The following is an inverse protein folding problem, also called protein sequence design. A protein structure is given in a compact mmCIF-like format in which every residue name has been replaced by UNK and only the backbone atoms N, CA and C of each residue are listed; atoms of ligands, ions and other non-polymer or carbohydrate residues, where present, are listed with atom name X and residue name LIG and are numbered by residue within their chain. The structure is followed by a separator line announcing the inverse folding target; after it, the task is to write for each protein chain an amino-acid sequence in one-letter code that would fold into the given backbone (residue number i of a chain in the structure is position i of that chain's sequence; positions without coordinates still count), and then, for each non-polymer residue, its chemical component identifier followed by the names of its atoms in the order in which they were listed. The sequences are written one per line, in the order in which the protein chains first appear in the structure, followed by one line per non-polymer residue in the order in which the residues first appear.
data_IF_023806562160
#
_entry.id   IF_023806562160
#
_cell.length_a   1.000
_cell.length_b   1.000
_cell.length_c   1.000
_cell.angle_alpha   90.00
_cell.angle_beta   90.00
_cell.angle_gamma   90.00
#
_symmetry.space_group_name_H-M   'P 1'
#
loop_
_entity.id
_entity.type
_entity.pdbx_description
1 polymer ?
#
# COMPACT_ATOMS: atom_id res chain seq x y z
N UNK A 1 43.85 -42.65 -26.59
CA UNK A 1 45.15 -41.47 -28.16
C UNK A 1 43.86 -40.27 -28.08
N UNK A 2 44.20 -39.40 -26.76
CA UNK A 2 45.40 -39.03 -26.63
C UNK A 2 45.44 -38.25 -25.73
N UNK A 3 47.15 -37.95 -24.82
CA UNK A 3 47.76 -37.93 -23.58
C UNK A 3 47.17 -36.73 -22.65
N UNK A 4 46.84 -37.08 -21.23
CA UNK A 4 47.05 -35.70 -20.25
C UNK A 4 48.25 -34.86 -19.96
N UNK A 5 48.33 -33.16 -20.30
CA UNK A 5 48.72 -32.59 -19.49
C UNK A 5 48.74 -32.08 -18.22
N UNK A 6 48.78 -32.45 -17.33
CA UNK A 6 48.73 -31.49 -15.98
C UNK A 6 49.23 -29.93 -15.61
N UNK A 7 48.26 -29.41 -14.93
CA UNK A 7 49.02 -28.12 -14.88
C UNK A 7 49.36 -27.90 -13.60
N UNK A 8 50.69 -26.90 -13.40
CA UNK A 8 51.18 -27.04 -11.76
C UNK A 8 50.45 -26.61 -10.75
N UNK A 9 50.92 -26.70 -9.69
CA UNK A 9 49.78 -25.83 -8.57
C UNK A 9 49.97 -24.72 -7.96
N UNK A 10 49.29 -23.71 -8.35
CA UNK A 10 49.31 -21.96 -8.24
C UNK A 10 49.92 -21.70 -7.03
N UNK A 11 51.15 -21.30 -6.47
CA UNK A 11 51.88 -20.92 -5.18
C UNK A 11 50.79 -19.87 -4.66
N UNK A 12 49.96 -20.12 -3.35
CA UNK A 12 49.05 -18.91 -2.56
C UNK A 12 49.75 -17.75 -2.59
N UNK A 13 51.19 -17.71 -2.47
CA UNK A 13 52.20 -16.37 -2.14
C UNK A 13 52.10 -15.27 -3.19
N UNK A 14 51.78 -16.16 -4.90
CA UNK A 14 52.03 -15.41 -6.22
C UNK A 14 51.04 -14.73 -6.14
N UNK A 15 49.65 -15.25 -5.53
CA UNK A 15 48.62 -14.59 -5.96
C UNK A 15 48.29 -13.14 -4.89
N UNK A 16 48.48 -13.57 -3.78
CA UNK A 16 48.83 -12.48 -2.51
C UNK A 16 49.24 -11.42 -3.09
N UNK A 17 50.74 -11.54 -3.60
CA UNK A 17 51.23 -10.51 -4.17
C UNK A 17 51.22 -9.36 -5.62
N UNK A 18 49.95 -10.43 -6.61
CA UNK A 18 49.54 -9.69 -7.63
C UNK A 18 48.57 -9.03 -6.97
N UNK A 19 47.74 -9.41 -6.15
CA UNK A 19 46.67 -8.55 -5.15
C UNK A 19 47.16 -7.55 -4.79
N UNK A 20 48.27 -6.83 -3.77
CA UNK A 20 49.02 -6.33 -3.19
C UNK A 20 49.47 -5.04 -4.33
N UNK A 21 49.90 -5.49 -5.75
CA UNK A 21 50.47 -4.65 -6.36
C UNK A 21 49.20 -4.40 -7.24
N UNK A 22 47.91 -4.69 -7.38
CA UNK A 22 46.90 -4.11 -8.11
C UNK A 22 45.91 -3.17 -6.85
N UNK A 23 46.24 -3.59 -5.75
CA UNK A 23 45.67 -2.20 -4.69
C UNK A 23 46.69 -0.97 -4.31
N UNK A 24 48.13 -1.30 -5.13
CA UNK A 24 48.95 0.05 -5.04
C UNK A 24 48.95 0.96 -6.18
N UNK A 25 48.09 0.44 -7.18
CA UNK A 25 48.54 1.41 -8.51
C UNK A 25 47.36 2.45 -8.39
N UNK A 26 48.37 3.40 -8.88
CA UNK A 26 47.40 5.17 -8.86
C UNK A 26 46.22 5.26 -9.08
N UNK A 27 46.07 4.44 -10.36
CA UNK A 27 44.77 4.53 -10.98
C UNK A 27 43.36 3.93 -10.21
N UNK A 28 44.05 3.19 -9.05
CA UNK A 28 42.66 2.91 -8.20
C UNK A 28 42.51 3.73 -7.42
N UNK A 29 43.52 4.53 -6.75
CA UNK A 29 43.18 5.34 -5.98
C UNK A 29 42.65 6.87 -6.75
N UNK A 30 43.03 7.43 -8.21
CA UNK A 30 42.35 7.88 -8.84
C UNK A 30 40.80 7.80 -8.84
N UNK A 31 40.21 6.22 -8.98
CA UNK A 31 39.52 6.07 -9.19
C UNK A 31 38.61 5.80 -8.08
N UNK A 32 38.96 5.53 -6.78
CA UNK A 32 38.27 6.06 -5.70
C UNK A 32 38.31 7.00 -5.18
N UNK A 33 39.18 7.90 -5.50
CA UNK A 33 39.22 9.21 -5.19
C UNK A 33 37.85 10.17 -5.78
N UNK A 34 37.90 9.56 -6.99
CA UNK A 34 36.52 10.61 -8.15
C UNK A 34 35.12 9.43 -7.56
N UNK A 35 35.31 8.48 -6.82
CA UNK A 35 33.91 7.90 -6.08
C UNK A 35 33.52 8.28 -4.84
N UNK A 36 34.52 9.42 -4.11
CA UNK A 36 33.99 10.34 -3.12
C UNK A 36 33.39 11.16 -3.56
N UNK A 37 33.62 11.81 -4.67
CA UNK A 37 32.33 13.19 -4.91
C UNK A 37 31.31 13.01 -5.10
N UNK A 38 30.18 12.02 -5.15
CA UNK A 38 29.16 11.80 -5.12
C UNK A 38 28.65 13.18 -4.34
N UNK A 39 28.57 14.54 -4.41
CA UNK A 39 28.03 15.32 -3.38
C UNK A 39 26.83 14.76 -3.86
N UNK A 40 25.11 14.34 -3.22
CA UNK A 40 24.37 14.20 -2.70
C UNK A 40 24.49 16.18 -2.74
N UNK A 41 23.69 16.94 -3.41
CA UNK A 41 23.62 18.28 -2.40
C UNK A 41 23.42 18.29 -1.36
N UNK A 42 24.57 18.87 -0.21
CA UNK A 42 23.98 19.14 0.65
C UNK A 42 22.95 19.67 1.54
N UNK A 43 22.19 20.34 0.71
CA UNK A 43 20.29 20.67 0.48
C UNK A 43 19.35 19.83 0.62
N UNK A 44 19.64 18.40 -0.19
CA UNK A 44 18.71 17.27 -0.41
C UNK A 44 18.97 16.84 1.08
N UNK A 45 19.84 16.62 1.52
CA UNK A 45 20.40 15.53 2.78
C UNK A 45 19.82 16.60 4.24
N UNK A 46 20.31 17.68 4.14
CA UNK A 46 19.78 18.68 5.53
C UNK A 46 18.35 18.47 5.16
N UNK A 47 17.42 18.69 3.61
CA UNK A 47 16.32 19.40 4.03
C UNK A 47 15.36 17.80 4.42
N UNK A 48 16.00 16.33 3.94
CA UNK A 48 15.40 15.28 4.51
C UNK A 48 15.91 14.63 5.78
N UNK A 49 17.05 14.66 6.36
CA UNK A 49 17.28 14.79 7.76
C UNK A 49 16.68 15.43 9.08
N UNK A 50 16.29 16.83 8.42
CA UNK A 50 15.83 17.58 9.30
C UNK A 50 14.53 17.77 10.01
N UNK A 51 13.53 17.25 9.61
CA UNK A 51 12.24 17.04 9.79
C UNK A 51 11.62 16.28 11.17
N UNK A 52 12.36 15.26 11.37
CA UNK A 52 11.34 14.44 11.73
C UNK A 52 10.87 14.55 13.88
N UNK A 53 11.19 16.24 13.64
CA UNK A 53 10.69 16.38 15.34
C UNK A 53 8.70 16.83 14.84
N UNK A 54 8.44 15.79 15.65
CA UNK A 54 7.34 15.70 15.87
C UNK A 54 6.34 16.83 15.91
N UNK A 55 6.58 18.01 16.34
CA UNK A 55 6.55 19.32 16.73
C UNK A 55 7.51 20.67 15.32
N UNK A 56 6.41 21.02 15.05
CA UNK A 56 6.64 22.07 13.98
C UNK A 56 7.01 23.46 14.79
N UNK A 57 8.39 23.32 14.17
CA UNK A 57 9.14 25.11 13.89
C UNK A 57 10.02 24.51 13.02
N UNK A 58 9.84 25.52 11.81
CA UNK A 58 10.41 25.36 10.74
C UNK A 58 12.04 25.21 11.28
N UNK A 59 13.28 24.79 10.50
CA UNK A 59 14.60 25.43 10.68
C UNK A 59 15.11 26.56 9.91
N UNK A 60 15.36 27.37 10.83
CA UNK A 60 15.66 28.83 9.93
C UNK A 60 14.35 29.73 10.78
N UNK A 61 14.71 30.38 11.60
CA UNK A 61 13.88 31.59 12.28
C UNK A 61 13.64 32.68 10.65
N UNK A 62 12.62 32.85 10.47
CA UNK A 62 12.59 33.79 9.29
C UNK A 62 13.27 34.93 9.11
N UNK A 63 14.33 34.76 8.12
CA UNK A 63 14.85 35.96 7.04
C UNK A 63 13.29 35.55 6.50
N UNK A 64 12.65 36.86 6.83
CA UNK A 64 11.19 37.23 6.38
C UNK A 64 10.32 36.21 5.06
N UNK A 65 9.35 35.03 5.42
CA UNK A 65 8.09 34.81 4.81
C UNK A 65 8.22 34.30 3.88
N UNK A 66 8.89 32.93 3.55
CA UNK A 66 8.39 32.40 2.77
C UNK A 66 8.27 30.64 3.14
N UNK A 67 7.70 29.72 2.87
CA UNK A 67 7.41 28.37 2.88
C UNK A 67 8.21 28.20 1.36
N UNK A 68 9.04 27.00 1.44
CA UNK A 68 9.71 26.94 0.18
C UNK A 68 8.94 25.99 -0.69
N UNK A 69 7.24 25.80 -0.51
CA UNK A 69 6.25 25.20 -0.96
C UNK A 69 5.40 26.49 -1.06
N UNK A 70 4.90 26.85 -2.52
CA UNK A 70 3.57 27.84 -2.87
C UNK A 70 2.16 26.87 -1.81
N UNK A 71 1.55 27.36 -0.92
CA UNK A 71 0.28 27.04 -0.61
C UNK A 71 -1.17 26.86 -1.93
N UNK A 72 -1.58 25.64 -1.72
CA UNK A 72 -2.53 25.62 -2.38
C UNK A 72 -3.69 26.48 -2.55
N UNK A 73 -4.64 26.08 -3.60
CA UNK A 73 -5.69 26.81 -3.63
C UNK A 73 -6.81 26.31 -3.21
N UNK A 74 -7.79 27.32 -2.65
CA UNK A 74 -9.36 26.81 -2.26
C UNK A 74 -10.42 27.33 -3.10
N UNK A 75 -11.21 26.09 -3.78
CA UNK A 75 -12.49 27.29 -4.75
C UNK A 75 -13.96 27.03 -4.10
N UNK A 76 -14.71 27.55 -4.06
CA UNK A 76 -16.26 27.06 -3.70
C UNK A 76 -16.52 26.96 -5.15
N UNK A 77 -17.11 25.42 -5.62
CA UNK A 77 -17.74 25.04 -6.79
C UNK A 77 -19.39 25.22 -6.87
N UNK A 78 -19.63 26.23 -8.00
CA UNK A 78 -21.05 26.03 -8.51
C UNK A 78 -21.61 24.82 -8.85
N UNK A 79 -22.28 24.25 -8.37
CA UNK A 79 -23.10 22.82 -8.98
C UNK A 79 -23.67 22.58 -10.71
N UNK A 80 -22.97 21.94 -10.94
CA UNK A 80 -23.80 21.67 -12.23
C UNK A 80 -22.48 21.57 -13.54
N UNK A 81 -21.55 22.41 -14.01
CA UNK A 81 -20.85 22.68 -15.12
C UNK A 81 -19.62 22.26 -15.07
N UNK A 82 -19.08 22.78 -13.94
CA UNK A 82 -17.51 22.80 -13.00
C UNK A 82 -17.09 21.22 -12.99
N UNK A 83 -18.07 20.55 -12.52
CA UNK A 83 -17.36 19.00 -12.76
C UNK A 83 -17.14 17.74 -13.91
N UNK A 84 -17.71 18.41 -14.74
CA UNK A 84 -17.33 17.56 -16.01
C UNK A 84 -15.88 17.70 -16.47
N UNK A 85 -14.87 16.96 -16.06
CA UNK A 85 -13.73 17.15 -16.36
C UNK A 85 -12.25 17.09 -15.31
N UNK A 86 -12.77 17.19 -14.14
CA UNK A 86 -11.61 17.45 -12.82
C UNK A 86 -11.52 16.26 -13.01
N UNK A 87 -9.96 16.30 -12.41
CA UNK A 87 -9.39 15.01 -11.93
C UNK A 87 -9.41 15.11 -10.24
N UNK A 88 -10.61 14.52 -9.68
CA UNK A 88 -9.77 14.90 -8.00
C UNK A 88 -9.59 13.55 -7.51
N UNK A 89 -8.70 13.72 -6.83
CA UNK A 89 -7.78 12.70 -6.23
C UNK A 89 -8.25 11.74 -4.85
N UNK A 90 -8.76 12.75 -3.97
CA UNK A 90 -9.57 12.11 -2.81
C UNK A 90 -10.88 13.47 -2.41
N UNK A 91 -11.78 12.65 -1.82
CA UNK A 91 -13.21 13.38 -1.01
C UNK A 91 -12.86 13.13 0.42
N UNK A 92 -13.16 14.49 1.30
CA UNK A 92 -12.95 14.46 2.56
C UNK A 92 -14.61 14.69 2.58
N UNK A 93 -15.19 13.72 3.60
CA UNK A 93 -16.71 13.60 3.47
C UNK A 93 -16.62 14.70 4.88
N UNK A 94 -17.14 15.97 5.62
CA UNK A 94 -17.40 16.25 6.94
C UNK A 94 -18.90 16.69 6.75
N UNK A 95 -19.08 16.50 8.39
CA UNK A 95 -20.31 16.69 8.83
C UNK A 95 -20.76 18.35 9.36
N UNK A 96 -21.74 18.97 8.63
CA UNK A 96 -22.03 20.39 8.84
C UNK A 96 -22.30 20.50 10.52
N UNK A 97 -22.02 21.37 11.42
CA UNK A 97 -22.38 21.84 12.62
C UNK A 97 -23.82 22.08 12.36
N UNK A 98 -24.96 21.34 13.38
CA UNK A 98 -26.18 22.31 12.75
C UNK A 98 -26.32 23.99 13.50
N UNK A 99 -26.61 24.43 12.49
CA UNK A 99 -26.40 26.19 13.52
C UNK A 99 -27.97 26.22 14.55
N UNK A 100 -27.55 26.22 15.65
CA UNK A 100 -28.88 26.36 16.48
C UNK A 100 -29.49 28.07 15.90
N UNK A 101 -30.87 27.41 15.96
CA UNK A 101 -31.86 28.17 15.01
C UNK A 101 -32.10 29.57 15.90
N UNK A 102 -31.42 30.10 17.12
CA UNK A 102 -31.56 31.05 18.00
C UNK A 102 -31.10 32.20 17.40
N UNK A 103 -30.25 32.08 16.53
CA UNK A 103 -29.17 33.45 16.07
C UNK A 103 -29.64 33.97 14.85
N UNK A 104 -30.99 33.19 14.23
CA UNK A 104 -31.30 33.84 12.93
C UNK A 104 -32.32 35.00 12.65
N UNK A 105 -31.62 36.14 13.24
CA UNK A 105 -32.46 37.11 13.21
C UNK A 105 -31.75 38.32 12.66
N UNK A 106 -31.41 38.47 11.43
CA UNK A 106 -31.23 39.73 10.86
C UNK A 106 -29.69 40.17 10.12
N UNK A 107 -28.66 39.12 9.54
CA UNK A 107 -27.74 39.58 8.82
C UNK A 107 -27.48 38.92 7.85
N UNK A 108 -27.30 39.57 6.78
CA UNK A 108 -26.88 38.39 5.48
C UNK A 108 -25.83 37.98 5.39
N UNK A 109 -25.19 36.76 4.29
CA UNK A 109 -24.76 36.09 4.81
C UNK A 109 -23.06 36.42 4.31
N UNK A 110 -22.16 37.70 4.46
CA UNK A 110 -21.38 37.97 4.64
C UNK A 110 -20.08 37.23 5.00
N UNK A 111 -19.89 35.79 4.64
CA UNK A 111 -18.99 34.91 5.13
C UNK A 111 -17.82 35.17 5.48
N UNK A 112 -17.58 35.74 6.69
CA UNK A 112 -16.71 35.28 7.79
C UNK A 112 -16.72 34.25 8.65
N UNK A 113 -16.04 32.86 7.60
CA UNK A 113 -16.76 31.53 8.28
C UNK A 113 -15.06 31.03 8.90
N UNK A 114 -15.21 31.65 10.47
CA UNK A 114 -14.19 31.14 11.02
C UNK A 114 -14.67 29.93 11.90
N UNK A 115 -15.08 29.22 10.69
CA UNK A 115 -15.33 27.57 11.44
C UNK A 115 -14.39 26.67 11.38
N UNK A 116 -14.83 25.23 12.34
CA UNK A 116 -13.60 24.73 12.29
C UNK A 116 -13.32 23.79 10.79
N UNK A 117 -14.09 23.83 9.89
CA UNK A 117 -13.96 23.17 8.18
C UNK A 117 -12.66 24.02 7.76
N UNK A 118 -12.89 25.73 8.31
CA UNK A 118 -11.90 26.41 7.45
C UNK A 118 -10.56 26.08 8.34
N UNK A 119 -10.17 25.71 9.16
CA UNK A 119 -9.10 24.91 10.18
C UNK A 119 -8.38 23.57 9.34
N UNK A 120 -9.45 22.92 8.29
CA UNK A 120 -9.36 21.26 8.19
C UNK A 120 -8.92 21.72 6.44
N UNK A 121 -9.44 23.07 5.69
CA UNK A 121 -9.04 23.84 4.99
C UNK A 121 -7.71 24.39 4.55
N UNK A 122 -7.58 24.98 5.23
CA UNK A 122 -6.07 25.94 6.07
C UNK A 122 -5.08 24.73 5.90
N UNK A 123 -5.45 23.84 6.88
CA UNK A 123 -4.24 22.87 6.89
C UNK A 123 -3.79 21.58 5.64
N UNK A 124 -4.84 21.61 4.73
CA UNK A 124 -4.70 21.25 3.46
C UNK A 124 -3.86 21.58 2.47
N UNK A 125 -4.75 23.06 2.30
CA UNK A 125 -3.69 24.44 1.49
C UNK A 125 -2.18 24.61 2.13
N UNK A 126 -1.81 24.66 3.12
CA UNK A 126 -0.57 25.29 3.83
C UNK A 126 0.20 23.63 3.45
N UNK A 127 -0.34 22.51 3.39
CA UNK A 127 0.67 21.22 2.63
C UNK A 127 0.51 21.41 1.67
N UNK A 128 0.62 22.54 0.23
CA UNK A 128 0.66 22.37 -0.98
C UNK A 128 -0.70 21.62 -2.21
N UNK A 129 -1.73 21.06 -1.01
CA UNK A 129 -2.74 20.35 -1.48
C UNK A 129 -3.94 21.43 -2.24
N UNK A 130 -4.53 21.33 -3.47
CA UNK A 130 -5.77 22.22 -4.16
C UNK A 130 -7.05 21.95 -3.51
N UNK A 131 -7.91 22.60 -2.85
CA UNK A 131 -9.24 22.24 -2.75
C UNK A 131 -10.28 22.60 -3.10
N UNK A 132 -10.74 22.14 -3.19
CA UNK A 132 -12.25 22.31 -3.77
C UNK A 132 -13.39 21.98 -3.02
N UNK A 133 -14.23 23.11 -2.97
CA UNK A 133 -15.55 22.62 -1.88
C UNK A 133 -17.01 22.64 -2.66
N UNK A 134 -17.52 21.53 -2.52
CA UNK A 134 -18.74 20.66 -2.60
C UNK A 134 -19.94 21.43 -1.49
N UNK A 135 -20.78 21.85 -1.45
CA UNK A 135 -22.44 21.46 -0.88
C UNK A 135 -22.59 20.46 -1.27
N UNK A 136 -23.06 19.36 -0.58
CA UNK A 136 -23.43 18.09 -0.61
C UNK A 136 -25.32 18.21 -0.73
N UNK A 137 -25.98 19.00 -2.10
CA UNK A 137 -27.23 18.72 -2.15
C UNK A 137 -27.75 17.90 -3.49
N UNK A 138 -27.78 16.46 -2.60
CA UNK A 138 -28.18 15.62 -3.38
C UNK A 138 -29.02 14.37 -2.53
N UNK A 139 -30.32 14.43 -1.90
CA UNK A 139 -31.27 13.70 -1.47
C UNK A 139 -32.24 14.27 -0.64
N UNK A 140 -32.93 15.22 -0.71
CA UNK A 140 -34.26 15.57 -0.18
C UNK A 140 -34.32 16.96 -0.36
N UNK A 141 -35.29 17.68 -1.58
CA UNK A 141 -35.86 18.67 -1.31
C UNK A 141 -37.38 18.37 -1.21
N UNK A 142 -37.77 18.69 0.18
CA UNK A 142 -38.67 18.43 0.70
C UNK A 142 -39.32 19.18 0.41
N UNK A 143 -40.38 19.50 -0.30
CA UNK A 143 -41.25 20.98 -0.51
C UNK A 143 -41.95 21.71 0.74
N UNK A 144 -40.94 22.71 1.13
CA UNK A 144 -41.07 23.95 2.47
C UNK A 144 -40.23 23.75 3.66
N UNK A 145 -39.02 22.99 3.33
CA UNK A 145 -37.71 23.28 4.79
C UNK A 145 -36.52 23.70 4.32
N UNK A 146 -36.03 24.78 4.37
CA UNK A 146 -34.63 25.42 4.14
C UNK A 146 -33.71 24.06 4.65
N UNK A 147 -33.67 23.04 4.27
CA UNK A 147 -32.45 22.10 4.63
C UNK A 147 -31.55 21.97 4.14
N UNK A 148 -30.45 22.97 4.51
CA UNK A 148 -29.05 22.99 4.35
C UNK A 148 -28.55 21.07 4.14
N UNK A 149 -27.80 20.93 3.07
CA UNK A 149 -27.36 19.50 3.59
C UNK A 149 -26.58 18.88 4.44
N UNK A 150 -26.32 17.83 5.06
CA UNK A 150 -26.05 17.41 6.42
C UNK A 150 -24.36 17.19 5.98
N UNK A 151 -24.30 17.13 5.07
CA UNK A 151 -22.31 16.75 4.51
C UNK A 151 -22.15 17.71 3.21
N UNK A 152 -20.71 18.48 3.80
CA UNK A 152 -19.67 19.27 3.20
C UNK A 152 -18.66 18.41 2.46
N UNK A 153 -18.60 18.46 1.21
CA UNK A 153 -17.62 17.44 0.52
C UNK A 153 -16.33 18.20 -0.17
N UNK A 154 -14.87 17.99 0.23
CA UNK A 154 -13.80 18.49 0.07
C UNK A 154 -13.46 17.57 -0.92
N UNK A 155 -13.29 18.11 -2.24
CA UNK A 155 -12.36 17.02 -3.11
C UNK A 155 -10.73 18.04 -3.03
N UNK A 156 -10.42 16.84 -3.14
CA UNK A 156 -8.80 17.34 -2.98
C UNK A 156 -7.90 16.99 -4.26
N UNK A 157 -7.08 18.19 -4.77
CA UNK A 157 -6.23 17.52 -5.39
C UNK A 157 -5.08 17.67 -5.30
N UNK A 158 -3.82 17.15 -5.76
CA UNK A 158 -2.85 17.62 -5.40
C UNK A 158 -1.86 18.53 -6.36
N UNK A 159 -1.30 19.56 -5.85
CA UNK A 159 -0.45 20.06 -7.17
C UNK A 159 1.06 19.53 -7.04
N UNK A 160 1.20 19.41 -8.66
CA UNK A 160 2.91 18.66 -8.95
C UNK A 160 3.88 18.80 -8.30
N UNK A 161 4.22 20.50 -7.97
CA UNK A 161 5.17 21.33 -7.12
C UNK A 161 5.40 20.24 -6.18
N UNK A 162 4.20 20.13 -5.60
CA UNK A 162 4.37 19.66 -3.82
C UNK A 162 4.37 18.24 -3.68
N UNK A 163 3.22 18.03 -4.65
CA UNK A 163 3.57 16.15 -4.92
C UNK A 163 4.57 15.02 -5.40
N UNK A 164 5.48 16.28 -6.29
CA UNK A 164 7.01 15.91 -6.74
C UNK A 164 8.07 16.30 -5.32
N UNK A 165 8.05 16.97 -4.57
CA UNK A 165 8.21 17.35 -3.40
C UNK A 165 8.60 16.41 -2.09
N UNK A 166 7.20 16.30 -2.01
CA UNK A 166 6.29 15.15 -0.69
C UNK A 166 6.53 13.70 -1.08
N UNK A 167 6.52 13.05 -2.75
CA UNK A 167 6.99 11.75 -3.24
C UNK A 167 8.82 11.66 -3.09
N UNK A 168 9.41 12.54 -3.24
CA UNK A 168 10.77 12.17 -3.74
C UNK A 168 11.48 12.20 -1.89
N UNK A 169 10.75 12.82 -0.95
CA UNK A 169 11.04 13.06 0.25
C UNK A 169 10.38 11.33 0.93
N UNK A 170 9.28 11.07 0.62
CA UNK A 170 8.61 9.76 1.37
C UNK A 170 9.00 8.54 0.53
N UNK A 171 9.91 8.29 -1.03
CA UNK A 171 10.48 7.46 -1.14
C UNK A 171 12.13 7.57 -0.83
N UNK A 172 12.66 8.58 -0.76
CA UNK A 172 13.95 8.75 -0.34
C UNK A 172 14.50 8.12 1.56
N UNK A 173 13.00 8.46 2.53
CA UNK A 173 12.36 7.74 3.29
C UNK A 173 12.86 6.30 3.65
N UNK A 174 11.70 5.92 2.54
CA UNK A 174 11.54 4.39 2.44
C UNK A 174 13.22 3.74 1.96
N UNK A 175 13.80 4.05 1.55
CA UNK A 175 15.00 3.89 0.46
C UNK A 175 16.14 3.24 2.24
N UNK A 176 16.12 4.93 3.08
CA UNK A 176 16.93 4.91 4.29
C UNK A 176 16.71 3.69 4.98
N UNK A 177 15.27 3.18 5.10
CA UNK A 177 15.12 2.43 5.85
C UNK A 177 15.31 0.89 5.91
N UNK A 178 15.19 0.79 4.02
CA UNK A 178 15.38 -0.42 3.79
C UNK A 178 16.51 -0.52 3.09
N UNK A 179 17.50 0.22 2.82
CA UNK A 179 18.45 0.01 1.44
C UNK A 179 18.66 -0.44 0.39
N UNK A 180 17.28 -0.85 -0.18
CA UNK A 180 17.32 -0.96 -1.16
C UNK A 180 17.96 -0.10 -2.24
N UNK A 181 19.07 -0.52 -3.42
CA UNK A 181 19.63 0.23 -4.06
C UNK A 181 18.75 0.08 -5.28
N UNK A 182 17.86 -0.98 -5.48
CA UNK A 182 16.68 -0.78 -6.77
C UNK A 182 15.99 1.05 -6.91
N UNK A 183 15.75 0.99 -5.65
CA UNK A 183 14.67 2.68 -5.76
C UNK A 183 15.69 3.79 -5.76
N UNK A 184 17.13 3.45 -6.03
CA UNK A 184 17.62 4.72 -5.91
C UNK A 184 18.12 5.56 -7.19
N UNK A 185 17.72 4.68 -8.27
CA UNK A 185 17.87 5.10 -9.70
C UNK A 185 17.04 6.29 -10.36
N UNK A 186 15.77 5.51 -9.75
CA UNK A 186 13.98 6.10 -9.48
C UNK A 186 14.41 7.41 -8.72
N UNK A 187 14.98 7.85 -7.74
CA UNK A 187 14.75 8.53 -6.94
C UNK A 187 15.97 9.49 -7.50
N UNK A 188 17.07 9.54 -7.92
CA UNK A 188 18.00 10.39 -8.35
C UNK A 188 17.63 10.78 -9.58
N UNK A 189 17.14 10.15 -10.82
CA UNK A 189 17.16 10.43 -11.83
C UNK A 189 15.59 10.62 -12.69
N UNK A 190 14.64 9.95 -11.50
CA UNK A 190 13.38 10.21 -11.91
C UNK A 190 12.41 10.97 -11.63
N UNK A 191 11.06 11.36 -11.63
CA UNK A 191 9.75 11.58 -11.52
C UNK A 191 9.55 10.38 -10.26
N UNK A 192 9.45 11.17 -9.14
CA UNK A 192 9.08 10.14 -7.95
C UNK A 192 7.89 9.35 -7.65
N UNK A 193 6.57 10.31 -8.91
CA UNK A 193 5.88 9.60 -8.98
C UNK A 193 5.65 9.23 -10.16
N UNK A 194 5.34 7.81 -10.63
CA UNK A 194 5.33 6.93 -11.53
C UNK A 194 4.12 6.51 -11.75
N UNK A 195 3.12 5.91 -10.71
CA UNK A 195 1.62 5.43 -11.07
C UNK A 195 0.77 6.36 -10.13
N UNK A 196 -0.42 6.33 -10.36
CA UNK A 196 -1.51 6.79 -10.10
C UNK A 196 -1.81 6.41 -8.39
N UNK A 197 -1.38 5.19 -8.46
CA UNK A 197 -1.50 4.44 -6.81
C UNK A 197 -0.18 5.07 -6.10
N UNK A 198 1.06 5.53 -6.63
CA UNK A 198 1.72 5.94 -5.69
C UNK A 198 1.48 7.51 -5.59
N UNK A 199 0.36 8.52 -6.53
CA UNK A 199 0.03 9.52 -6.19
C UNK A 199 -0.54 9.59 -5.07
N UNK A 200 -1.84 8.93 -5.16
CA UNK A 200 -2.91 8.75 -4.19
C UNK A 200 -2.38 8.47 -2.84
N UNK A 201 -0.74 7.65 -2.64
CA UNK A 201 -0.83 7.27 -1.60
C UNK A 201 0.21 8.22 -1.35
N UNK A 202 1.06 9.50 -1.81
CA UNK A 202 1.32 10.64 -1.16
C UNK A 202 0.67 11.40 -0.84
N UNK A 203 -0.61 11.56 -1.58
CA UNK A 203 -1.67 12.46 -0.68
C UNK A 203 -2.64 12.05 0.29
N UNK A 204 -2.74 10.62 0.69
CA UNK A 204 -2.60 10.04 1.85
C UNK A 204 -1.85 10.28 3.13
N UNK A 205 -0.86 9.95 2.48
CA UNK A 205 0.96 10.30 3.39
C UNK A 205 0.31 12.10 3.79
N UNK A 206 0.14 12.63 2.53
CA UNK A 206 0.21 14.35 3.27
C UNK A 206 -0.70 14.80 4.17
N UNK A 207 -2.06 13.98 4.02
CA UNK A 207 -3.05 14.11 4.32
C UNK A 207 -2.92 13.62 6.16
N UNK A 208 -2.91 12.33 6.15
CA UNK A 208 -2.64 11.78 7.51
C UNK A 208 -1.74 12.54 8.53
N UNK A 209 -0.52 12.44 8.02
CA UNK A 209 1.11 12.67 8.83
C UNK A 209 1.30 14.08 8.90
N UNK A 210 1.21 14.96 7.67
CA UNK A 210 0.94 16.39 7.43
C UNK A 210 0.56 17.42 7.78
N UNK A 211 -1.33 17.12 7.53
CA UNK A 211 -2.34 18.03 8.09
C UNK A 211 -3.30 17.16 9.39
N UNK A 212 -2.52 16.15 9.38
CA UNK A 212 -3.19 15.09 10.59
C UNK A 212 -4.76 14.87 10.81
N UNK A 213 -5.34 15.09 9.16
CA UNK A 213 -7.09 14.97 9.16
C UNK A 213 -7.08 13.14 8.90
N UNK A 214 -7.94 12.81 10.30
CA UNK A 214 -8.24 11.43 10.07
C UNK A 214 -9.70 11.43 10.41
N UNK A 215 -9.99 9.62 10.18
CA UNK A 215 -11.72 10.01 10.95
C UNK A 215 -11.86 10.21 12.47
N UNK A 216 -11.20 10.41 13.01
CA UNK A 216 -11.09 10.76 14.50
C UNK A 216 -10.57 12.00 14.71
N UNK A 217 -10.54 12.69 13.40
CA UNK A 217 -10.88 14.13 13.70
C UNK A 217 -12.66 14.63 13.78
N UNK A 218 -12.36 15.49 14.71
CA UNK A 218 -14.09 16.20 14.87
C UNK A 218 -14.47 16.47 13.37
N UNK A 219 -15.93 16.06 13.18
CA UNK A 219 -16.43 16.55 12.33
C UNK A 219 -16.05 15.72 11.19
N UNK A 220 -14.92 15.11 10.58
CA UNK A 220 -14.46 14.18 9.67
C UNK A 220 -15.59 13.00 9.50
N UNK A 221 -16.18 12.56 8.69
CA UNK A 221 -16.73 11.21 8.65
C UNK A 221 -15.70 10.49 7.90
N UNK A 222 -15.36 10.66 7.19
CA UNK A 222 -14.49 9.94 5.50
C UNK A 222 -13.65 10.32 4.82
N UNK A 223 -12.39 9.49 4.86
CA UNK A 223 -11.41 10.26 3.75
C UNK A 223 -11.42 9.06 2.34
N UNK A 224 -10.87 9.29 1.36
CA UNK A 224 -11.08 8.22 0.55
C UNK A 224 -10.92 8.43 -1.28
N UNK A 225 -9.88 7.87 -1.86
CA UNK A 225 -9.43 8.49 -2.82
C UNK A 225 -10.64 7.93 -3.98
N UNK A 226 -10.79 9.02 -4.97
CA UNK A 226 -12.03 9.32 -5.78
C UNK A 226 -11.38 8.20 -7.17
N UNK A 227 -12.75 7.09 -7.29
CA UNK A 227 -12.25 6.78 -8.39
C UNK A 227 -12.30 7.09 -9.69
N UNK A 228 -11.49 6.47 -10.88
CA UNK A 228 -11.64 6.95 -12.08
C UNK A 228 -12.37 6.11 -13.11
N UNK A 229 -13.76 6.38 -13.66
CA UNK A 229 -14.55 5.68 -14.12
C UNK A 229 -13.85 5.20 -15.27
N UNK A 230 -13.28 5.81 -16.02
CA UNK A 230 -12.54 5.15 -17.91
C UNK A 230 -11.72 4.04 -17.09
N UNK A 231 -10.63 4.59 -16.17
CA UNK A 231 -10.03 3.03 -15.84
C UNK A 231 -10.59 1.77 -15.47
N UNK A 232 -11.45 2.33 -14.63
CA UNK A 232 -12.41 0.94 -13.88
C UNK A 232 -13.59 0.27 -15.28
N UNK A 233 -13.67 0.94 -16.34
CA UNK A 233 -14.54 0.29 -17.45
C UNK A 233 -13.26 -0.08 -18.38
N UNK A 234 -12.39 0.68 -18.60
CA UNK A 234 -11.59 -0.25 -19.05
C UNK A 234 -10.60 -1.64 -18.93
N UNK A 235 -10.61 -1.93 -17.19
CA UNK A 235 -9.93 -2.50 -16.23
C UNK A 235 -11.29 -3.68 -16.34
N UNK A 236 -12.68 -3.68 -16.24
CA UNK A 236 -13.42 -4.26 -16.27
C UNK A 236 -14.03 -5.17 -17.66
N UNK A 237 -13.64 -4.18 -18.50
CA UNK A 237 -14.06 -4.62 -19.70
C UNK A 237 -12.68 -5.86 -20.16
N UNK A 238 -11.85 -5.23 -20.01
CA UNK A 238 -10.41 -6.33 -20.42
C UNK A 238 -10.76 -7.50 -19.56
N UNK A 239 -10.90 -7.64 -18.43
CA UNK A 239 -11.38 -8.53 -17.36
C UNK A 239 -12.25 -9.54 -17.76
N UNK A 240 -13.57 -9.21 -17.74
CA UNK A 240 -14.59 -9.86 -18.46
C UNK A 240 -14.51 -10.81 -19.73
N UNK A 241 -13.54 -9.84 -20.97
CA UNK A 241 -13.43 -10.01 -22.12
C UNK A 241 -12.34 -11.34 -22.47
N UNK A 242 -11.30 -11.27 -21.17
CA UNK A 242 -10.15 -11.90 -21.62
C UNK A 242 -10.73 -13.95 -21.29
N UNK A 243 -10.09 -14.60 -22.13
CA UNK A 243 -10.03 -15.96 -21.85
C UNK A 243 -10.25 -16.47 -20.69
N UNK A 244 -10.83 -17.44 -20.11
CA UNK A 244 -10.85 -18.05 -18.68
C UNK A 244 -9.40 -18.86 -17.96
N UNK A 245 -8.26 -18.67 -18.72
CA UNK A 245 -6.85 -19.45 -19.05
C UNK A 245 -5.31 -18.53 -19.27
N UNK A 246 -5.97 -17.62 -20.16
CA UNK A 246 -4.86 -15.93 -20.14
C UNK A 246 -5.69 -14.98 -18.89
N UNK A 247 -5.96 -15.55 -17.77
CA UNK A 247 -7.22 -14.62 -17.03
C UNK A 247 -6.36 -13.28 -16.07
N UNK A 248 -5.09 -12.95 -16.29
CA UNK A 248 -4.52 -12.03 -15.89
C UNK A 248 -2.91 -12.39 -16.58
N UNK A 249 -3.01 -11.21 -18.00
CA UNK A 249 -2.17 -10.68 -18.44
C UNK A 249 -0.88 -9.98 -17.82
N UNK A 250 0.32 -9.84 -18.08
CA UNK A 250 1.18 -9.23 -17.23
C UNK A 250 1.18 -8.00 -17.44
N UNK A 251 0.59 -7.51 -18.53
CA UNK A 251 0.65 -6.02 -18.79
C UNK A 251 -0.93 -5.64 -18.16
N UNK A 252 -2.11 -6.43 -17.59
CA UNK A 252 -3.11 -6.17 -17.12
C UNK A 252 -2.56 -6.38 -15.49
N UNK A 253 -1.57 -7.12 -14.90
CA UNK A 253 -1.51 -7.09 -13.63
C UNK A 253 -0.54 -5.42 -13.31
N UNK A 254 0.03 -5.15 -14.74
CA UNK A 254 0.56 -3.91 -14.55
C UNK A 254 -0.20 -2.40 -14.42
N UNK A 255 -1.08 -2.73 -15.45
CA UNK A 255 -2.28 -1.54 -15.41
C UNK A 255 -3.00 -1.77 -13.85
N UNK A 256 -3.37 -2.92 -13.32
CA UNK A 256 -4.07 -2.61 -11.88
C UNK A 256 -2.94 -2.90 -10.83
N UNK A 257 -2.02 -2.85 -11.06
CA UNK A 257 -0.81 -2.01 -9.64
C UNK A 257 -0.96 -0.83 -9.31
N UNK A 258 -0.74 -0.04 -11.22
CA UNK A 258 -0.25 1.33 -11.44
C UNK A 258 -1.57 2.40 -10.69
N UNK A 259 -3.18 1.34 -11.23
CA UNK A 259 -3.81 2.37 -10.45
C UNK A 259 -4.62 2.17 -8.73
N UNK A 260 -4.61 0.39 -8.60
CA UNK A 260 -5.19 -0.30 -7.38
C UNK A 260 -3.77 -0.28 -6.36
N UNK A 261 -2.31 -0.27 -6.87
CA UNK A 261 -1.56 -0.14 -5.67
C UNK A 261 -1.11 -2.33 -5.72
N UNK A 262 0.06 -2.20 -4.97
CA UNK A 262 0.96 -3.65 -5.44
C UNK A 262 -0.34 -4.40 -4.28
N UNK A 263 -0.66 -4.50 -3.39
CA UNK A 263 -1.33 -5.34 -2.60
C UNK A 263 -2.46 -6.05 -3.50
N UNK A 264 -3.42 -5.03 -4.11
CA UNK A 264 -4.21 -5.15 -4.79
C UNK A 264 -3.87 -6.31 -6.19
N UNK A 265 -3.22 -6.17 -6.74
CA UNK A 265 -2.50 -6.49 -7.98
C UNK A 265 -2.08 -8.11 -7.33
N UNK A 266 -1.20 -7.90 -6.15
CA UNK A 266 -1.14 -9.59 -5.66
C UNK A 266 -1.95 -10.33 -5.45
N UNK A 267 -3.31 -9.84 -5.05
CA UNK A 267 -4.10 -10.64 -5.16
C UNK A 267 -4.41 -11.29 -6.18
N UNK A 268 -4.78 -10.28 -7.34
CA UNK A 268 -5.25 -10.71 -8.73
C UNK A 268 -4.24 -11.72 -9.43
N UNK A 269 -2.93 -11.70 -8.85
CA UNK A 269 -1.46 -12.39 -9.05
C UNK A 269 -1.88 -14.34 -8.70
N UNK A 270 -1.76 -13.58 -7.39
CA UNK A 270 -2.33 -15.06 -6.53
C UNK A 270 -3.67 -15.75 -7.00
N UNK A 271 -4.48 -15.02 -7.41
CA UNK A 271 -6.14 -15.55 -8.12
C UNK A 271 -5.68 -16.22 -9.25
N UNK A 272 -4.96 -15.89 -10.37
CA UNK A 272 -4.40 -16.59 -11.46
C UNK A 272 -3.74 -17.20 -11.39
N UNK A 273 -2.50 -17.35 -10.63
CA UNK A 273 -1.73 -19.06 -10.14
C UNK A 273 -2.43 -19.69 -9.41
N UNK A 274 -3.57 -19.37 -8.77
CA UNK A 274 -4.42 -20.40 -7.90
C UNK A 274 -5.37 -21.07 -9.49
N UNK A 275 -6.22 -20.78 -9.96
CA UNK A 275 -6.86 -20.84 -10.74
C UNK A 275 -6.26 -22.20 -11.90
N UNK A 276 -5.15 -21.40 -12.06
CA UNK A 276 -4.37 -22.30 -13.01
C UNK A 276 -4.00 -23.65 -12.74
N UNK A 277 -3.86 -23.42 -11.93
CA UNK A 277 -3.31 -24.41 -10.71
C UNK A 277 -4.81 -25.86 -10.25
N UNK A 278 -5.40 -24.94 -10.29
CA UNK A 278 -7.22 -25.93 -10.03
C UNK A 278 -7.33 -26.57 -11.61
N UNK A 279 -7.32 -25.74 -12.72
CA UNK A 279 -7.59 -26.61 -14.06
C UNK A 279 -6.96 -28.17 -14.13
N UNK A 280 -5.65 -28.21 -13.59
CA UNK A 280 -5.40 -29.60 -14.15
C UNK A 280 -6.18 -30.68 -13.11
N UNK A 281 -6.52 -30.70 -11.72
CA UNK A 281 -7.16 -30.90 -10.95
C UNK A 281 -8.47 -31.39 -11.10
N UNK A 282 -9.19 -29.83 -11.43
CA UNK A 282 -10.71 -29.97 -11.63
C UNK A 282 -10.97 -31.40 -13.02
N UNK A 283 -10.34 -30.78 -14.18
CA UNK A 283 -9.89 -31.86 -15.30
C UNK A 283 -10.19 -33.23 -14.77
N UNK A 284 -8.84 -33.92 -14.31
CA UNK A 284 -8.86 -35.66 -14.09
C UNK A 284 -10.28 -35.49 -12.63
N UNK A 285 -10.79 -34.67 -11.89
CA UNK A 285 -11.59 -35.04 -11.18
C UNK A 285 -13.00 -35.34 -11.94
N UNK A 286 -13.34 -34.65 -12.74
CA UNK A 286 -14.06 -34.77 -14.06
C UNK A 286 -14.16 -36.00 -14.63
N UNK A 287 -12.92 -36.24 -14.94
CA UNK A 287 -12.18 -37.54 -15.89
C UNK A 287 -12.79 -38.70 -15.03
N UNK A 288 -12.37 -38.68 -13.59
CA UNK A 288 -12.44 -39.81 -12.60
C UNK A 288 -13.96 -39.82 -12.63
N UNK A 289 -15.30 -38.71 -12.18
CA UNK A 289 -16.33 -38.52 -12.67
C UNK A 289 -16.63 -39.65 -13.41
N UNK A 290 -16.79 -38.74 -14.38
CA UNK A 290 -17.07 -39.77 -15.84
C UNK A 290 -16.85 -41.32 -15.93
N UNK A 291 -15.57 -41.77 -15.76
CA UNK A 291 -15.59 -42.86 -15.63
C UNK A 291 -15.70 -44.48 -14.51
N UNK A 292 -16.77 -42.99 -13.63
CA UNK A 292 -16.66 -43.87 -12.52
C UNK A 292 -17.88 -45.47 -13.07
N UNK A 293 -18.53 -45.17 -13.85
CA UNK A 293 -19.78 -46.20 -14.76
C UNK A 293 -18.85 -47.15 -15.10
N UNK A 294 -17.81 -46.99 -15.87
CA UNK A 294 -16.71 -48.05 -16.35
C UNK A 294 -15.85 -48.72 -15.29
N UNK A 295 -15.43 -48.25 -14.15
CA UNK A 295 -14.64 -48.65 -13.28
C UNK A 295 -14.92 -49.48 -12.33
N UNK A 296 -16.16 -49.63 -12.25
CA UNK A 296 -17.20 -50.34 -11.28
C UNK A 296 -17.00 -49.41 -9.88
N UNK A 297 -17.62 -49.90 -8.91
CA UNK A 297 -17.80 -49.45 -7.33
C UNK A 297 -16.16 -49.28 -6.47
N UNK A 298 -15.72 -50.77 -6.14
CA UNK A 298 -15.11 -50.94 -5.70
C UNK A 298 -13.61 -50.21 -6.51
N UNK A 299 -13.56 -50.24 -7.07
CA UNK A 299 -12.21 -49.57 -7.89
C UNK A 299 -11.97 -48.04 -7.85
N UNK A 300 -13.28 -47.82 -8.13
CA UNK A 300 -13.39 -45.85 -7.90
C UNK A 300 -13.43 -45.62 -6.57
N UNK A 301 -13.87 -46.29 -5.44
CA UNK A 301 -13.37 -46.09 -3.90
C UNK A 301 -11.98 -46.12 -3.60
N UNK A 302 -11.25 -47.35 -4.32
CA UNK A 302 -9.37 -47.51 -4.28
C UNK A 302 -8.88 -46.15 -4.86
N UNK A 303 -8.90 -45.37 -5.83
CA UNK A 303 -8.64 -44.39 -6.76
C UNK A 303 -9.01 -43.03 -6.19
N UNK A 304 -10.11 -43.19 -5.81
CA UNK A 304 -10.84 -41.59 -4.79
C UNK A 304 -9.41 -41.78 -3.83
N UNK A 305 -9.31 -42.37 -2.86
CA UNK A 305 -8.16 -42.33 -1.63
C UNK A 305 -6.65 -42.03 -2.06
N UNK A 306 -6.68 -42.84 -3.27
CA UNK A 306 -5.58 -42.61 -3.80
C UNK A 306 -5.16 -40.73 -4.80
N UNK A 307 -6.58 -40.57 -5.48
CA UNK A 307 -6.63 -39.25 -5.67
C UNK A 307 -6.64 -38.33 -4.78
N UNK A 308 -7.34 -38.29 -3.45
CA UNK A 308 -7.42 -37.51 -2.16
C UNK A 308 -5.46 -37.15 -1.39
N UNK A 309 -4.26 -38.39 -0.91
CA UNK A 309 -3.49 -38.24 -1.25
C UNK A 309 -2.94 -37.55 -2.46
N UNK A 310 -3.12 -37.36 -3.77
CA UNK A 310 -2.31 -37.03 -4.60
C UNK A 310 -2.83 -35.41 -4.64
N UNK A 311 -3.87 -35.09 -4.22
CA UNK A 311 -4.81 -33.57 -4.01
C UNK A 311 -3.71 -32.91 -3.19
N UNK A 312 -3.55 -33.76 -1.90
CA UNK A 312 -3.51 -33.64 -0.14
C UNK A 312 -1.95 -32.95 -0.06
N UNK A 313 -0.80 -34.07 -0.38
CA UNK A 313 0.37 -33.84 -0.64
C UNK A 313 1.11 -33.58 -1.45
N UNK A 314 0.38 -33.76 -3.08
CA UNK A 314 1.57 -34.03 -4.47
C UNK A 314 0.50 -32.04 -4.39
N UNK A 315 -0.21 -31.93 -5.17
CA UNK A 315 -0.92 -30.41 -5.78
C UNK A 315 -0.84 -28.93 -4.60
N UNK A 316 -1.17 -29.74 -3.24
CA UNK A 316 -0.92 -28.81 -2.54
C UNK A 316 0.18 -28.44 -2.08
N UNK A 317 1.29 -29.01 -1.96
CA UNK A 317 2.49 -28.65 -1.92
C UNK A 317 3.17 -27.68 -3.36
N UNK A 318 3.02 -28.08 -4.51
CA UNK A 318 3.40 -27.58 -5.83
C UNK A 318 2.76 -26.06 -6.12
N UNK A 319 1.30 -26.07 -5.27
CA UNK A 319 0.58 -24.55 -5.50
C UNK A 319 1.17 -23.85 -4.77
N UNK A 320 1.82 -24.48 -2.86
CA UNK A 320 2.54 -23.27 -2.45
C UNK A 320 3.29 -23.14 -3.07
N UNK A 321 4.53 -23.72 -3.40
CA UNK A 321 5.98 -23.94 -3.99
C UNK A 321 5.81 -23.08 -5.35
N UNK A 322 4.44 -23.50 -6.33
CA UNK A 322 4.31 -22.31 -7.52
C UNK A 322 3.96 -21.18 -7.25
N UNK A 323 3.39 -20.55 -6.27
CA UNK A 323 3.34 -19.65 -5.68
C UNK A 323 4.20 -18.65 -4.97
N UNK A 324 5.38 -19.31 -4.26
CA UNK A 324 6.27 -18.85 -3.54
C UNK A 324 7.22 -18.20 -4.60
N UNK A 325 7.80 -18.69 -5.56
CA UNK A 325 8.30 -18.17 -7.08
C UNK A 325 8.06 -17.76 -6.88
N UNK A 326 6.57 -17.86 -7.47
CA UNK A 326 5.93 -16.38 -9.06
C UNK A 326 6.06 -15.17 -7.52
N UNK A 327 5.49 -15.13 -6.45
CA UNK A 327 5.28 -14.32 -5.39
C UNK A 327 6.97 -13.68 -5.45
N UNK A 328 8.06 -14.14 -5.28
CA UNK A 328 9.56 -13.84 -5.65
C UNK A 328 9.91 -13.13 -6.61
N UNK A 329 9.42 -13.80 -8.00
CA UNK A 329 9.47 -12.86 -9.30
C UNK A 329 9.06 -11.38 -9.32
N UNK A 330 7.64 -11.44 -8.69
CA UNK A 330 6.61 -10.12 -8.91
C UNK A 330 7.52 -9.63 -7.76
N UNK A 331 7.92 -10.32 -6.58
CA UNK A 331 9.00 -9.03 -5.72
C UNK A 331 10.03 -8.32 -6.34
N UNK A 332 10.57 -9.36 -7.08
CA UNK A 332 11.81 -8.75 -7.96
C UNK A 332 11.44 -7.98 -8.83
N UNK A 333 10.49 -7.93 -9.89
CA UNK A 333 10.42 -7.39 -11.19
C UNK A 333 9.38 -5.79 -10.74
N UNK A 334 8.52 -5.94 -9.55
CA UNK A 334 8.05 -4.97 -9.27
C UNK A 334 8.82 -3.91 -8.08
N UNK A 335 10.42 -3.97 -8.09
CA UNK A 335 10.67 -3.29 -6.72
C UNK A 335 9.95 -3.27 -5.71
N UNK A 336 9.39 -4.21 -5.01
CA UNK A 336 8.29 -4.35 -3.78
C UNK A 336 9.38 -4.53 -2.82
N UNK A 337 9.12 -3.40 -1.49
CA UNK A 337 9.47 -3.20 -0.15
C UNK A 337 8.25 -3.44 0.50
N UNK A 338 7.43 -4.14 0.45
CA UNK A 338 6.23 -4.08 0.99
C UNK A 338 6.26 -3.91 2.72
N UNK A 339 7.11 -4.58 3.66
CA UNK A 339 7.76 -4.12 5.10
C UNK A 339 7.50 -3.02 5.02
N UNK A 340 8.58 -2.10 4.29
CA UNK A 340 9.25 -1.02 4.90
C UNK A 340 8.21 0.29 4.52
N UNK A 341 7.15 -0.09 3.14
CA UNK A 341 6.36 0.64 2.66
C UNK A 341 5.49 0.79 3.53
N UNK A 342 4.64 -0.78 4.72
CA UNK A 342 3.87 -0.55 5.56
C UNK A 342 4.40 0.13 6.79
N UNK A 343 5.90 0.09 7.34
CA UNK A 343 6.24 1.22 7.97
C UNK A 343 6.57 2.72 7.89
N UNK A 344 6.55 3.19 7.09
CA UNK A 344 6.96 4.57 6.70
C UNK A 344 5.46 4.55 6.22
N UNK A 345 4.40 4.58 5.64
CA UNK A 345 3.14 4.93 5.14
C UNK A 345 2.06 4.53 6.29
N UNK A 346 2.11 3.70 7.03
CA UNK A 346 0.79 3.10 7.52
C UNK A 346 1.07 2.83 9.12
N UNK A 347 1.71 3.92 9.76
CA UNK A 347 2.05 3.53 11.04
C UNK A 347 0.76 3.33 11.91
N UNK A 348 0.77 2.28 12.79
CA UNK A 348 -0.56 2.10 13.68
C UNK A 348 -0.72 3.66 14.39
N UNK A 349 -1.68 4.33 14.82
CA UNK A 349 -1.85 5.62 15.63
C UNK A 349 -2.10 5.10 16.42
N UNK A 350 -2.59 3.62 16.84
CA UNK A 350 -3.00 3.23 18.51
C UNK A 350 -2.13 2.49 18.98
N UNK A 351 -1.03 2.27 18.03
CA UNK A 351 0.27 1.76 18.82
C UNK A 351 0.50 2.51 20.08
N UNK A 352 0.55 1.28 21.05
CA UNK A 352 1.15 2.07 22.54
C UNK A 352 2.75 0.99 23.06
N UNK A 353 3.61 1.66 22.81
CA UNK A 353 4.75 0.70 23.30
C UNK A 353 5.46 1.77 24.42
N UNK A 354 6.98 1.52 25.10
CA UNK A 354 7.95 1.85 25.73
C UNK A 354 8.52 3.11 24.77
N UNK A 355 8.73 4.31 25.17
CA UNK A 355 9.84 5.72 24.41
C UNK A 355 11.25 5.11 24.30
N UNK A 356 11.82 4.72 23.39
CA UNK A 356 13.18 4.38 23.61
C UNK A 356 13.85 5.68 22.48
N UNK A 357 14.98 6.03 22.28
CA UNK A 357 15.69 6.57 21.14
C UNK A 357 16.63 5.25 20.16
N UNK A 358 15.78 5.06 19.01
CA UNK A 358 16.33 4.37 18.22
C UNK A 358 17.71 4.43 17.78
N UNK A 359 18.96 3.09 18.08
CA UNK A 359 20.27 3.45 18.15
C UNK A 359 20.52 3.98 16.38
N UNK A 360 19.89 3.72 15.35
CA UNK A 360 20.27 3.38 14.07
C UNK A 360 19.55 5.22 13.54
N UNK A 361 18.18 5.16 13.61
CA UNK A 361 18.19 6.61 13.38
C UNK A 361 18.41 7.88 14.29
N UNK A 362 18.64 7.59 15.44
CA UNK A 362 18.58 8.26 16.56
C UNK A 362 17.41 9.21 16.85
N UNK A 363 15.99 9.07 16.51
CA UNK A 363 14.99 9.66 16.65
C UNK A 363 14.35 8.58 17.48
N UNK A 364 13.54 9.00 18.40
CA UNK A 364 12.41 8.89 19.28
C UNK A 364 11.65 7.88 18.74
N UNK A 365 11.70 6.77 19.17
CA UNK A 365 10.68 5.41 18.77
C UNK A 365 9.82 4.93 19.68
N UNK A 366 8.70 3.88 19.55
CA UNK A 366 7.40 3.25 20.53
C UNK A 366 8.16 1.63 20.01
N UNK A 367 8.72 0.98 21.28
CA UNK A 367 8.86 -0.29 20.90
C UNK A 367 7.69 -0.96 21.85
N UNK A 368 7.64 -3.01 21.79
CA UNK A 368 6.95 -3.15 22.90
C UNK A 368 7.57 -4.95 22.82
N UNK A 369 8.34 -5.15 23.66
CA UNK A 369 9.10 -5.89 24.00
C UNK A 369 7.88 -7.22 23.57
N UNK A 370 9.30 -8.06 23.02
CA UNK A 370 8.04 -9.24 22.28
C UNK A 370 7.36 -10.72 23.27
N UNK A 371 8.58 -10.34 24.38
CA UNK A 371 7.53 -11.27 25.54
C UNK A 371 6.44 -10.74 26.43
N UNK A 372 6.27 -9.65 26.45
CA UNK A 372 4.88 -9.25 26.93
C UNK A 372 3.63 -9.63 26.06
N UNK A 373 4.17 -9.98 24.28
CA UNK A 373 3.24 -10.26 23.55
C UNK A 373 2.56 -12.19 24.21
N UNK A 374 3.52 -12.84 24.28
CA UNK A 374 3.21 -13.84 24.17
C UNK A 374 2.18 -14.38 25.41
N UNK A 375 1.47 -13.70 26.60
CA UNK A 375 -0.12 -14.16 26.86
C UNK A 375 -0.98 -13.55 26.14
N UNK A 376 -1.08 -12.78 25.37
CA UNK A 376 -2.07 -12.56 24.43
C UNK A 376 -1.58 -13.21 23.36
N UNK A 377 -0.82 -13.42 23.15
CA UNK A 377 -1.01 -15.04 22.23
C UNK A 377 -1.65 -15.96 22.36
N UNK A 378 -1.23 -16.69 23.76
CA UNK A 378 -1.71 -17.98 24.26
C UNK A 378 -3.21 -17.82 24.73
N UNK A 379 -3.68 -16.60 25.02
CA UNK A 379 -5.07 -16.10 24.74
C UNK A 379 -5.95 -16.47 24.17
N UNK A 380 -5.33 -16.10 22.90
CA UNK A 380 -5.76 -15.87 21.45
C UNK A 380 -5.61 -17.81 20.87
N UNK A 381 -4.77 -17.87 21.38
CA UNK A 381 -4.86 -20.30 21.00
C UNK A 381 -5.66 -20.33 21.86
N UNK A 382 -6.12 -20.24 23.03
CA UNK A 382 -7.35 -20.60 24.06
C UNK A 382 -8.69 -20.35 23.43
N UNK A 383 -8.41 -19.61 22.69
CA UNK A 383 -9.46 -18.93 22.45
C UNK A 383 -9.80 -19.60 21.14
N UNK A 384 -9.05 -19.90 19.85
CA UNK A 384 -9.19 -20.79 18.65
C UNK A 384 -9.37 -21.91 19.47
N UNK A 385 -8.71 -22.69 20.19
CA UNK A 385 -9.13 -24.00 20.76
C UNK A 385 -10.23 -24.07 21.21
N UNK A 386 -11.41 -23.47 22.02
CA UNK A 386 -12.40 -23.52 22.29
C UNK A 386 -12.97 -23.19 21.07
N UNK A 387 -13.08 -22.73 20.16
CA UNK A 387 -13.91 -21.97 18.89
C UNK A 387 -14.15 -23.79 18.48
N UNK A 388 -12.91 -24.29 18.10
CA UNK A 388 -12.35 -25.55 17.61
C UNK A 388 -13.66 -26.54 17.84
N UNK A 389 -13.36 -26.94 19.66
CA UNK A 389 -14.42 -28.00 20.11
C UNK A 389 -15.86 -27.28 20.44
N UNK A 390 -16.44 -26.44 20.13
CA UNK A 390 -17.47 -25.86 20.42
C UNK A 390 -18.11 -26.45 18.70
N UNK A 391 -17.19 -26.04 18.09
CA UNK A 391 -17.79 -26.42 16.46
C UNK A 391 -17.82 -27.82 15.99
N UNK A 392 -16.05 -29.07 17.00
CA UNK A 392 -16.34 -30.47 17.12
C UNK A 392 -18.12 -30.77 17.50
N UNK A 393 -18.29 -29.78 18.65
CA UNK A 393 -19.47 -30.69 19.16
C UNK A 393 -20.47 -30.50 18.52
N UNK A 394 -21.03 -29.16 18.14
CA UNK A 394 -22.27 -29.33 17.04
C UNK A 394 -22.02 -30.13 16.01
N UNK A 395 -21.12 -30.34 15.39
CA UNK A 395 -20.64 -31.42 13.99
C UNK A 395 -21.32 -33.51 15.10
N UNK A 396 -20.50 -33.27 15.88
CA UNK A 396 -20.89 -34.59 16.62
C UNK A 396 -22.70 -34.87 17.05
N UNK A 397 -22.75 -33.20 17.83
CA UNK A 397 -24.72 -33.71 18.05
C UNK A 397 -25.27 -33.58 16.87
N UNK A 398 -25.07 -33.11 15.68
CA UNK A 398 -25.57 -33.18 14.06
C UNK A 398 -25.19 -34.13 13.49
N UNK A 399 -24.22 -34.77 13.48
CA UNK A 399 -24.25 -36.58 13.41
C UNK A 399 -24.94 -37.93 14.43
N UNK A 400 -25.13 -37.60 15.63
CA UNK A 400 -26.33 -37.70 16.02
C UNK A 400 -27.27 -38.14 16.08
N UNK A 401 -27.80 -36.63 15.79
CA UNK A 401 -29.18 -36.47 15.30
C UNK A 401 -29.66 -36.89 13.95
N UNK A 402 -28.96 -36.88 13.23
CA UNK A 402 -29.14 -37.47 11.92
C UNK A 402 -29.21 -39.12 11.74
N UNK A 403 -28.14 -39.94 13.02
CA UNK A 403 -28.38 -41.05 13.03
C UNK A 403 -29.44 -41.88 13.01
N UNK A 404 -29.98 -40.74 14.62
CA UNK A 404 -31.49 -40.76 14.80
C UNK A 404 -32.77 -40.54 14.32
N UNK A 405 -32.61 -39.97 13.46
CA UNK A 405 -33.94 -39.70 12.34
C UNK A 405 -33.70 -40.62 11.33
N UNK A 406 -32.77 -41.33 10.90
CA UNK A 406 -32.97 -42.59 10.02
C UNK A 406 -33.19 -43.75 10.86
#
# INVERSE_FOLDING_TARGET
MADAAAQPPSNPETEIHIIEELASSPLLNEMVAKREERHLSSSVVSLAVQDDQWSFTPPVSPRSGASLLKPGHYRYLRVGSELEGALYDFAIVTHRKPVDEKFFIGSSPEKKHDGPETRIIDKLVAHGLDVDIIEGDFSRMVKGASEGSKYFVLLVSGNEEALTAYGRRLKFQTWLRSGNSREVDALVKGNPIVTPADRIQVIDHIIREGAKITTSTPYVHSVFPVHDPKTNEYLLKTFIQSPRLELVSERFLAKMRAHFGEKVAYYFAFMDCYNKSLLPIAILGVLLTCFRNVLGMAMYMRVLVVWALLVSVVWSYWVLKKWSHRNNELNFQWDNDADTKTVVYYRNPKFRGESFINPVTGLQDQSYASWKRYPKYVAVLLFMILQISIMMLVIACWITAFEVIQ
#
